data_IF_357687723285
#
_entry.id   IF_357687723285
#
_cell.length_a   1.000
_cell.length_b   1.000
_cell.length_c   1.000
_cell.angle_alpha   90.00
_cell.angle_beta   90.00
_cell.angle_gamma   90.00
#
_symmetry.space_group_name_H-M   'P 1'
#
loop_
_entity.id
_entity.type
_entity.pdbx_description
1 polymer ?
#
# COMPACT_ATOMS: atom_id res chain seq x y z
N UNK A 1 -15.44 3.79 -17.63
CA UNK A 1 -16.63 3.39 -16.67
C UNK A 1 -17.87 3.04 -17.10
N UNK A 2 -18.22 1.88 -16.00
CA UNK A 2 -19.54 1.21 -16.80
C UNK A 2 -20.15 0.75 -15.38
N UNK A 3 -21.60 -0.12 -15.68
CA UNK A 3 -21.96 -1.30 -14.96
C UNK A 3 -20.92 -2.28 -14.80
N UNK A 4 -20.83 -2.70 -13.18
CA UNK A 4 -20.22 -3.93 -12.71
C UNK A 4 -20.56 -5.52 -13.35
N UNK A 5 -21.30 -5.37 -14.17
CA UNK A 5 -22.21 -7.00 -14.92
C UNK A 5 -21.47 -6.78 -16.44
N UNK A 6 -21.31 -5.92 -16.63
CA UNK A 6 -20.75 -5.06 -18.39
C UNK A 6 -19.61 -5.77 -18.42
N UNK A 7 -19.47 -6.80 -19.16
CA UNK A 7 -17.90 -7.40 -19.68
C UNK A 7 -17.03 -6.00 -20.55
N UNK A 8 -17.57 -4.59 -20.46
CA UNK A 8 -17.04 -4.05 -21.36
C UNK A 8 -16.39 -2.93 -20.40
N UNK A 9 -17.07 -3.13 -19.13
CA UNK A 9 -16.50 -2.31 -18.27
C UNK A 9 -14.88 -2.31 -17.31
N UNK A 10 -14.56 -1.00 -17.88
CA UNK A 10 -13.02 -1.43 -17.45
C UNK A 10 -12.74 -0.86 -15.55
N UNK A 11 -13.87 0.07 -15.24
CA UNK A 11 -14.09 0.34 -13.65
C UNK A 11 -15.22 0.89 -13.46
N UNK A 12 -15.67 -0.36 -12.51
CA UNK A 12 -16.91 0.19 -11.59
C UNK A 12 -17.01 1.42 -10.82
N UNK A 13 -18.79 1.68 -9.99
CA UNK A 13 -18.30 2.28 -8.94
C UNK A 13 -17.47 2.19 -7.71
N UNK A 14 -17.63 3.58 -6.78
CA UNK A 14 -16.48 3.61 -5.52
C UNK A 14 -17.68 2.67 -4.69
N UNK A 15 -17.18 1.94 -3.27
CA UNK A 15 -17.74 1.24 -2.30
C UNK A 15 -18.85 1.75 -1.65
N UNK A 16 -18.86 2.54 -1.63
CA UNK A 16 -19.75 3.59 -0.11
C UNK A 16 -19.62 5.03 -0.70
N UNK A 17 -21.06 5.89 -0.49
CA UNK A 17 -21.26 6.61 -0.14
C UNK A 17 -20.10 7.82 0.37
N UNK A 18 -20.05 7.40 1.75
CA UNK A 18 -18.62 8.44 2.61
C UNK A 18 -17.64 8.47 1.77
N UNK A 19 -17.00 7.52 1.40
CA UNK A 19 -15.16 7.58 0.70
C UNK A 19 -15.55 8.42 -0.78
N UNK A 20 -16.74 8.39 -1.76
CA UNK A 20 -16.94 9.38 -2.61
C UNK A 20 -16.91 10.81 -2.14
N UNK A 21 -17.60 11.36 -0.45
CA UNK A 21 -17.47 11.94 -0.21
C UNK A 21 -16.12 12.90 -0.05
N UNK A 22 -15.38 12.00 0.75
CA UNK A 22 -13.82 11.62 1.51
C UNK A 22 -13.01 12.68 -0.25
N UNK A 23 -13.38 11.77 -1.24
CA UNK A 23 -12.28 12.02 -2.58
C UNK A 23 -12.83 13.26 -2.79
N UNK A 24 -13.72 13.57 -3.06
CA UNK A 24 -14.38 14.89 -3.79
C UNK A 24 -14.37 15.89 -2.97
N UNK A 25 -14.16 16.06 -1.46
CA UNK A 25 -13.22 16.85 -0.34
C UNK A 25 -12.14 17.11 -0.62
N UNK A 26 -10.98 16.17 -0.78
CA UNK A 26 -9.83 16.17 -0.97
C UNK A 26 -9.28 16.39 -2.39
N UNK A 27 -9.90 16.36 -3.16
CA UNK A 27 -9.76 16.97 -4.26
C UNK A 27 -10.50 18.46 -4.25
N UNK A 28 -11.57 18.44 -3.82
CA UNK A 28 -11.55 20.31 -3.52
C UNK A 28 -10.29 20.92 -3.18
N UNK A 29 -9.95 20.80 -1.78
CA UNK A 29 -9.35 21.27 -1.00
C UNK A 29 -7.83 21.32 -1.67
N UNK A 30 -7.30 20.11 -2.14
CA UNK A 30 -5.96 20.34 -3.29
C UNK A 30 -6.08 21.43 -4.31
N UNK A 31 -7.31 21.47 -4.88
CA UNK A 31 -7.37 22.30 -6.29
C UNK A 31 -7.14 23.56 -5.34
N UNK A 32 -7.56 24.16 -4.66
CA UNK A 32 -7.81 25.58 -3.80
C UNK A 32 -6.67 25.76 -3.11
N UNK A 33 -5.80 24.67 -2.74
CA UNK A 33 -3.94 24.95 -2.41
C UNK A 33 -3.20 24.84 -3.80
N UNK A 34 -3.52 24.65 -4.58
CA UNK A 34 -2.69 24.86 -5.99
C UNK A 34 -2.27 23.59 -6.77
N UNK A 35 -3.12 22.70 -6.28
CA UNK A 35 -2.62 21.22 -7.19
C UNK A 35 -3.53 21.57 -8.94
N UNK A 36 -3.23 20.37 -9.64
CA UNK A 36 -3.46 21.00 -11.18
C UNK A 36 -4.26 19.98 -12.07
N UNK A 37 -5.34 19.72 -11.76
CA UNK A 37 -6.50 18.75 -12.43
C UNK A 37 -6.30 18.65 -13.80
N UNK A 38 -5.80 17.71 -14.18
CA UNK A 38 -4.97 16.98 -15.12
C UNK A 38 -6.23 16.37 -16.29
N UNK A 39 -6.84 15.55 -15.82
CA UNK A 39 -8.79 14.70 -15.95
C UNK A 39 -9.48 13.78 -14.91
N UNK A 40 -10.80 13.97 -15.27
CA UNK A 40 -11.40 13.27 -14.40
C UNK A 40 -12.30 14.44 -13.33
N UNK A 41 -11.70 14.24 -11.89
CA UNK A 41 -12.21 15.56 -11.01
C UNK A 41 -13.98 15.90 -10.40
N UNK A 42 -14.61 15.36 -11.49
CA UNK A 42 -16.03 15.39 -10.85
C UNK A 42 -16.64 14.10 -11.08
N UNK A 43 -18.06 13.79 -10.36
CA UNK A 43 -18.62 12.81 -10.56
C UNK A 43 -19.47 12.35 -11.75
N UNK A 44 -19.32 11.28 -12.05
CA UNK A 44 -19.91 10.85 -13.48
C UNK A 44 -21.13 10.73 -13.56
N UNK A 45 -22.12 11.14 -14.36
CA UNK A 45 -23.65 11.16 -14.48
C UNK A 45 -23.96 9.87 -15.49
N UNK A 46 -23.27 8.86 -15.16
CA UNK A 46 -23.31 7.26 -16.15
C UNK A 46 -24.66 7.20 -15.28
N UNK A 47 -25.24 6.97 -14.06
CA UNK A 47 -26.04 6.69 -13.32
C UNK A 47 -26.76 7.17 -12.44
N UNK A 48 -28.05 7.75 -12.58
CA UNK A 48 -28.50 8.02 -11.19
C UNK A 48 -28.62 7.27 -9.75
N UNK A 49 -28.03 6.11 -9.96
CA UNK A 49 -27.70 4.61 -9.03
C UNK A 49 -26.45 4.73 -9.26
N UNK A 50 -25.66 4.51 -7.93
CA UNK A 50 -24.12 4.53 -7.49
C UNK A 50 -23.55 5.50 -7.71
N UNK A 51 -22.16 4.91 -7.15
CA UNK A 51 -21.03 6.21 -6.68
C UNK A 51 -20.05 6.31 -7.48
N UNK A 52 -20.31 6.67 -9.19
CA UNK A 52 -19.71 6.63 -10.44
C UNK A 52 -18.37 7.63 -9.95
N UNK A 53 -17.18 7.57 -10.68
CA UNK A 53 -16.21 8.52 -10.57
C UNK A 53 -15.45 8.45 -11.26
N UNK A 54 -14.74 9.10 -12.06
CA UNK A 54 -13.85 8.82 -13.01
C UNK A 54 -11.87 8.89 -12.69
N UNK A 55 -11.70 8.07 -13.66
CA UNK A 55 -10.22 8.23 -13.26
C UNK A 55 -9.78 9.52 -13.14
N UNK A 56 -9.02 9.92 -12.11
CA UNK A 56 -8.29 11.03 -11.89
C UNK A 56 -7.09 11.58 -11.68
N UNK A 57 -6.88 12.80 -12.29
CA UNK A 57 -5.51 12.54 -12.45
C UNK A 57 -4.65 14.23 -12.12
N UNK A 58 -4.35 14.64 -10.72
CA UNK A 58 -3.70 15.75 -10.43
C UNK A 58 -2.25 16.18 -10.14
N UNK A 59 -1.99 16.76 -10.68
CA UNK A 59 -0.24 17.00 -10.91
C UNK A 59 -0.34 18.28 -9.51
N UNK A 60 0.79 17.73 -8.54
CA UNK A 60 0.81 18.58 -7.15
C UNK A 60 2.27 19.23 -7.05
N UNK A 61 2.61 20.29 -6.76
CA UNK A 61 4.24 20.66 -6.99
C UNK A 61 4.43 20.07 -5.29
N UNK A 62 3.79 19.54 -4.52
CA UNK A 62 4.73 18.87 -3.35
C UNK A 62 3.39 17.69 -2.74
N UNK A 63 4.12 16.84 -1.21
CA UNK A 63 3.27 15.88 -1.22
C UNK A 63 2.55 16.46 -0.01
N UNK A 64 2.42 17.40 0.59
CA UNK A 64 1.16 18.05 1.54
C UNK A 64 -0.17 18.12 1.32
N UNK A 65 -0.02 18.42 0.04
CA UNK A 65 -1.23 18.40 -0.65
C UNK A 65 -2.41 17.11 -0.76
N UNK A 66 -3.76 17.56 0.00
CA UNK A 66 -4.36 16.58 0.43
C UNK A 66 -4.68 14.93 -0.38
N UNK A 67 -4.48 15.20 -1.37
CA UNK A 67 -4.82 13.85 -2.48
C UNK A 67 -2.78 13.53 -2.51
N UNK A 68 -2.34 13.60 -2.48
CA UNK A 68 -0.63 12.98 -2.16
C UNK A 68 -0.75 12.66 -0.71
N UNK A 69 -1.19 13.77 0.02
CA UNK A 69 -0.81 13.00 1.67
C UNK A 69 -1.95 11.54 2.45
N UNK A 70 -2.84 11.59 1.86
CA UNK A 70 -3.92 10.53 2.29
C UNK A 70 -4.08 9.66 1.44
N UNK A 71 -4.65 8.74 1.89
CA UNK A 71 -4.98 7.31 1.35
C UNK A 71 -6.37 7.53 0.92
N UNK A 72 -6.72 7.89 -0.06
CA UNK A 72 -8.13 8.16 -0.98
C UNK A 72 -9.36 6.99 -0.96
N UNK A 73 -8.36 5.76 -1.14
CA UNK A 73 -9.12 4.36 -2.04
C UNK A 73 -9.95 4.54 -3.06
N UNK A 74 -9.38 5.31 -4.09
CA UNK A 74 -10.56 5.59 -5.08
C UNK A 74 -9.48 6.20 -6.17
N UNK A 75 -10.23 5.82 -7.30
CA UNK A 75 -9.41 6.17 -8.79
C UNK A 75 -8.54 7.31 -9.17
N UNK A 76 -7.81 8.31 -7.97
CA UNK A 76 -7.27 9.07 -7.92
C UNK A 76 -5.75 9.05 -7.71
N UNK A 77 -5.05 9.59 -8.89
CA UNK A 77 -3.53 9.85 -9.19
C UNK A 77 -2.81 11.11 -8.71
N UNK A 78 -2.01 11.39 -8.09
CA UNK A 78 -1.22 12.38 -7.79
C UNK A 78 -0.08 12.24 -8.49
N UNK A 79 0.36 13.05 -9.21
CA UNK A 79 1.31 13.08 -10.02
C UNK A 79 2.49 14.12 -9.36
N UNK A 80 3.85 13.76 -9.70
CA UNK A 80 5.27 15.14 -8.80
C UNK A 80 5.99 15.02 -10.10
N UNK A 81 6.89 16.21 -10.20
CA UNK A 81 7.61 16.27 -10.76
C UNK A 81 9.02 16.23 -9.95
N UNK A 82 10.40 15.10 -10.00
CA UNK A 82 11.67 15.58 -9.49
C UNK A 82 12.75 15.85 -10.70
N UNK A 83 13.99 16.09 -9.77
CA UNK A 83 14.94 16.99 -10.78
C UNK A 83 16.02 15.38 -10.84
N UNK A 84 16.35 14.68 -9.31
CA UNK A 84 17.34 14.14 -8.84
C UNK A 84 16.89 12.81 -7.74
N UNK A 85 17.66 12.07 -8.08
CA UNK A 85 17.23 10.71 -7.27
C UNK A 85 17.58 10.76 -5.58
N UNK A 86 18.12 11.57 -5.61
CA UNK A 86 17.98 11.74 -4.21
C UNK A 86 16.46 12.89 -3.23
N UNK A 87 16.41 13.56 -4.07
CA UNK A 87 14.90 14.44 -4.37
C UNK A 87 13.57 13.62 -4.65
N UNK A 88 13.91 12.43 -5.39
CA UNK A 88 12.12 11.76 -5.63
C UNK A 88 12.35 10.73 -4.25
N UNK A 89 13.68 10.04 -3.66
CA UNK A 89 13.52 9.31 -2.61
C UNK A 89 13.05 10.16 -1.12
N UNK A 90 13.84 11.45 -1.08
CA UNK A 90 13.06 11.58 -0.03
C UNK A 90 12.22 12.07 -0.08
N UNK A 91 11.20 12.25 -1.20
CA UNK A 91 9.88 12.96 -1.24
C UNK A 91 9.00 11.18 -0.94
N UNK A 92 9.64 9.85 -1.53
CA UNK A 92 8.91 9.33 -0.93
C UNK A 92 8.80 8.78 0.35
N UNK A 93 9.72 8.70 0.98
CA UNK A 93 10.07 8.40 2.24
C UNK A 93 9.66 8.80 3.50
N UNK A 94 8.80 10.06 3.10
CA UNK A 94 8.06 11.80 3.76
C UNK A 94 6.94 11.53 3.29
N UNK A 95 6.75 10.00 4.20
CA UNK A 95 5.42 9.73 3.82
C UNK A 95 4.60 8.59 5.37
N UNK A 96 3.52 8.84 5.93
CA UNK A 96 2.85 8.20 6.71
C UNK A 96 3.54 6.40 6.27
N UNK A 97 3.07 6.04 4.98
CA UNK A 97 2.80 5.01 4.63
C UNK A 97 3.73 4.34 4.56
N UNK A 98 3.82 2.67 4.13
CA UNK A 98 5.03 1.93 3.33
C UNK A 98 4.47 0.90 2.53
N UNK A 99 3.74 0.62 2.30
CA UNK A 99 3.02 -1.08 1.69
C UNK A 99 4.23 -1.43 0.85
N UNK A 100 3.93 -0.31 -0.86
CA UNK A 100 4.33 -0.86 -1.64
C UNK A 100 5.28 0.08 -2.83
N UNK A 101 6.21 0.10 -2.85
CA UNK A 101 6.51 1.02 -4.19
C UNK A 101 6.99 0.45 -5.39
N UNK A 102 7.49 1.39 -6.38
CA UNK A 102 7.40 0.94 -7.91
C UNK A 102 8.64 1.87 -8.36
N UNK A 103 9.87 1.14 -9.29
CA UNK A 103 11.09 1.95 -9.94
C UNK A 103 10.68 1.70 -11.06
N UNK A 104 10.45 2.71 -12.52
CA UNK A 104 10.91 2.46 -13.60
C UNK A 104 12.18 2.76 -14.07
N UNK A 105 13.04 1.63 -14.86
CA UNK A 105 14.33 2.90 -15.15
C UNK A 105 14.90 1.51 -16.22
N UNK A 106 15.21 2.10 -17.02
CA UNK A 106 16.24 1.51 -18.23
C UNK A 106 17.64 1.30 -17.51
N UNK A 107 17.99 1.47 -16.36
CA UNK A 107 19.56 1.45 -15.52
C UNK A 107 19.20 0.53 -14.11
N UNK A 108 19.28 -0.84 -14.69
CA UNK A 108 19.19 -2.16 -13.11
C UNK A 108 19.76 -1.75 -12.06
N UNK A 109 21.14 -1.14 -12.26
CA UNK A 109 21.76 -0.26 -10.94
C UNK A 109 21.21 0.74 -10.24
N UNK A 110 20.62 1.70 -10.82
CA UNK A 110 19.88 2.56 -10.90
C UNK A 110 18.31 1.75 -10.34
N UNK A 111 17.97 0.96 -10.61
CA UNK A 111 16.58 0.78 -9.86
C UNK A 111 16.77 0.05 -8.51
N UNK A 112 17.92 -0.98 -8.62
CA UNK A 112 18.16 -1.99 -7.29
C UNK A 112 19.05 -0.91 -5.75
N UNK A 113 19.38 0.53 -6.73
CA UNK A 113 20.10 1.11 -5.69
C UNK A 113 18.56 2.03 -5.12
N UNK A 114 17.67 2.38 -5.92
CA UNK A 114 16.37 3.41 -5.72
C UNK A 114 15.71 2.72 -4.48
N UNK A 115 15.41 1.66 -5.06
CA UNK A 115 14.65 0.31 -4.14
C UNK A 115 15.18 -0.36 -2.76
N UNK A 116 16.40 -0.18 -2.82
CA UNK A 116 16.85 -0.33 -1.72
C UNK A 116 16.60 0.96 -0.19
N UNK A 117 17.06 2.21 -1.16
CA UNK A 117 17.06 3.67 -0.58
C UNK A 117 15.37 3.57 -0.32
N UNK A 118 14.19 3.35 -0.34
CA UNK A 118 12.56 3.27 -0.63
C UNK A 118 12.84 2.77 1.07
N UNK A 119 11.70 3.27 1.70
CA UNK A 119 11.11 2.71 2.96
C UNK A 119 9.28 2.02 2.73
N UNK A 120 9.34 1.33 1.84
CA UNK A 120 8.53 0.73 1.56
C UNK A 120 8.54 -1.35 1.62
N UNK A 121 7.76 -2.12 2.64
CA UNK A 121 7.98 -3.14 2.66
C UNK A 121 7.86 -3.97 0.73
N UNK A 122 7.76 -3.49 -0.07
CA UNK A 122 7.76 -4.40 -1.24
C UNK A 122 7.97 -2.90 -2.10
N UNK A 123 8.98 -3.47 -2.85
CA UNK A 123 9.82 -2.88 -3.97
C UNK A 123 9.49 -3.37 -5.41
N UNK A 124 8.77 -2.89 -6.06
CA UNK A 124 8.87 -3.48 -7.84
C UNK A 124 9.97 -2.61 -8.61
N UNK A 125 10.57 -3.18 -9.59
CA UNK A 125 11.42 -3.00 -10.63
C UNK A 125 11.07 -3.18 -11.75
N UNK A 126 11.14 -2.18 -12.83
CA UNK A 126 10.31 -2.07 -14.09
C UNK A 126 8.68 -3.70 -14.21
N UNK A 127 8.13 -3.56 -13.13
CA UNK A 127 7.05 -4.04 -13.05
C UNK A 127 6.04 -3.51 -12.17
N UNK A 128 4.54 -4.42 -12.14
CA UNK A 128 3.82 -4.16 -10.90
C UNK A 128 2.96 -5.10 -10.81
N UNK A 129 2.54 -5.40 -9.26
CA UNK A 129 1.59 -6.33 -8.91
C UNK A 129 2.00 -7.54 -8.78
N UNK A 130 3.75 -8.18 -9.47
CA UNK A 130 4.12 -9.41 -9.82
C UNK A 130 4.47 -9.71 -8.00
N UNK A 131 3.96 -10.45 -7.55
CA UNK A 131 4.18 -10.77 -6.09
C UNK A 131 4.22 -12.73 -6.38
N UNK A 132 5.23 -12.95 -5.61
CA UNK A 132 5.56 -14.76 -5.58
C UNK A 132 4.77 -15.03 -4.23
N UNK A 133 3.89 -16.14 -4.35
CA UNK A 133 3.22 -16.81 -3.14
C UNK A 133 4.46 -17.22 -2.09
N UNK A 134 5.49 -17.37 -2.53
CA UNK A 134 6.85 -17.56 -1.67
C UNK A 134 7.09 -16.51 -1.23
N UNK A 135 6.93 -15.34 -1.47
CA UNK A 135 7.22 -14.43 -0.76
C UNK A 135 6.79 -13.32 0.69
N UNK A 136 7.22 -12.50 1.53
CA UNK A 136 6.41 -12.00 2.40
C UNK A 136 5.68 -10.72 1.93
N UNK A 137 4.16 -10.88 2.04
CA UNK A 137 3.66 -9.48 1.52
C UNK A 137 3.79 -8.57 2.96
N UNK A 138 3.55 -7.50 2.83
CA UNK A 138 3.46 -6.61 3.92
C UNK A 138 3.98 -5.43 3.97
N UNK A 139 3.19 -4.38 4.44
CA UNK A 139 3.74 -2.55 5.14
C UNK A 139 4.89 -2.75 6.05
N UNK A 140 5.10 -1.33 5.96
CA UNK A 140 5.74 -0.45 7.59
C UNK A 140 4.57 0.35 7.58
N UNK A 141 6.18 1.38 8.64
CA UNK A 141 5.03 2.35 9.16
C UNK A 141 3.30 2.16 9.08
N UNK A 142 2.45 3.21 9.34
CA UNK A 142 1.47 3.03 9.25
C UNK A 142 0.74 2.02 8.26
N UNK A 143 1.18 1.94 7.38
CA UNK A 143 0.73 0.49 6.06
C UNK A 143 0.58 -0.36 7.26
N UNK A 144 1.25 -0.93 8.18
CA UNK A 144 0.94 -1.88 8.95
C UNK A 144 2.31 -2.79 9.34
N UNK A 145 1.94 -3.94 10.49
CA UNK A 145 3.05 -4.60 10.90
C UNK A 145 2.46 -6.09 10.47
N UNK A 146 3.69 -7.20 10.69
CA UNK A 146 3.37 -8.47 10.11
C UNK A 146 3.48 -8.66 8.80
N UNK A 147 3.68 -9.85 8.37
CA UNK A 147 3.56 -10.43 6.99
C UNK A 147 2.43 -11.56 6.48
N UNK A 148 2.06 -11.60 5.38
CA UNK A 148 1.53 -12.56 4.76
C UNK A 148 2.18 -13.06 3.84
N UNK A 149 1.92 -14.47 3.26
CA UNK A 149 2.49 -15.17 2.88
C UNK A 149 4.65 -15.36 2.91
N UNK A 150 5.16 -16.69 2.12
CA UNK A 150 6.15 -16.75 2.58
C UNK A 150 6.72 -17.65 4.06
N UNK A 151 7.94 -17.36 4.50
CA UNK A 151 8.02 -18.56 5.61
C UNK A 151 7.77 -17.59 6.55
N UNK A 152 8.05 -16.24 6.46
CA UNK A 152 7.52 -15.31 7.48
C UNK A 152 6.01 -14.93 8.02
N UNK A 153 5.49 -15.31 7.41
CA UNK A 153 4.22 -15.53 8.10
C UNK A 153 3.79 -16.67 9.05
N UNK A 154 4.21 -17.45 8.78
CA UNK A 154 3.98 -18.59 10.64
C UNK A 154 4.29 -18.17 11.37
N UNK A 155 5.31 -16.51 12.15
CA UNK A 155 5.63 -16.33 12.93
C UNK A 155 3.97 -15.85 13.66
N UNK A 156 3.66 -14.85 12.81
CA UNK A 156 2.24 -14.44 12.94
C UNK A 156 0.78 -15.43 13.95
N UNK A 157 1.29 -16.59 13.03
CA UNK A 157 -0.02 -17.97 13.52
C UNK A 157 0.48 -18.93 14.56
N UNK A 158 1.87 -18.49 15.22
CA UNK A 158 2.30 -19.57 15.93
C UNK A 158 2.82 -18.70 17.23
N UNK A 159 3.03 -19.43 18.52
CA UNK A 159 3.92 -18.77 19.83
C UNK A 159 4.85 -20.37 19.87
N UNK A 160 6.36 -19.28 20.27
CA UNK A 160 7.23 -20.18 20.69
C UNK A 160 6.74 -20.74 22.03
N UNK A 161 6.95 -21.64 22.54
CA UNK A 161 6.76 -22.47 24.04
C UNK A 161 8.24 -22.86 24.19
N UNK A 162 8.51 -22.68 25.33
CA UNK A 162 10.07 -23.56 25.82
C UNK A 162 9.38 -24.38 27.06
N UNK A 163 9.62 -25.65 27.31
CA UNK A 163 9.30 -26.55 28.06
C UNK A 163 10.81 -27.01 28.49
N UNK A 164 10.64 -26.78 29.70
CA UNK A 164 11.95 -27.80 30.63
C UNK A 164 11.61 -28.35 31.21
N UNK A 165 12.19 -29.62 31.43
CA UNK A 165 11.97 -31.10 31.50
C UNK A 165 13.21 -31.31 32.43
N UNK A 166 12.97 -31.77 34.08
CA UNK A 166 14.02 -32.64 35.07
C UNK A 166 13.98 -33.93 35.15
N UNK A 167 14.53 -34.98 35.02
CA UNK A 167 13.92 -36.62 34.89
C UNK A 167 14.78 -36.83 36.82
N UNK A 168 15.50 -35.83 36.88
CA UNK A 168 16.38 -36.42 38.85
C UNK A 168 14.92 -36.26 39.68
N UNK A 169 14.01 -36.11 39.72
CA UNK A 169 13.03 -36.35 40.86
C UNK A 169 12.37 -37.30 40.06
N UNK A 170 12.11 -37.96 39.21
CA UNK A 170 11.73 -39.83 38.15
C UNK A 170 12.57 -40.88 39.24
N UNK A 171 13.32 -41.09 39.46
CA UNK A 171 14.58 -41.17 40.12
C UNK A 171 13.89 -41.60 41.76
N UNK A 172 13.44 -40.78 42.01
CA UNK A 172 13.35 -40.99 43.96
C UNK A 172 12.36 -41.72 44.16
N UNK A 173 11.38 -41.34 43.33
CA UNK A 173 10.02 -42.25 43.39
C UNK A 173 10.08 -43.68 42.87
N UNK A 174 10.83 -44.54 41.91
CA UNK A 174 11.09 -45.45 41.68
C UNK A 174 12.15 -46.76 42.58
N UNK A 175 12.60 -45.58 43.73
CA UNK A 175 12.80 -46.75 44.58
C UNK A 175 12.11 -46.94 46.15
N UNK A 176 11.23 -46.22 46.15
CA UNK A 176 9.92 -46.91 47.23
C UNK A 176 9.10 -47.33 47.39
N UNK A 177 9.09 -48.82 46.15
CA UNK A 177 7.86 -49.71 45.53
C UNK A 177 8.88 -50.85 45.74
N UNK A 178 9.90 -51.67 46.76
CA UNK A 178 10.00 -52.69 47.55
C UNK A 178 10.14 -53.08 48.62
#
# INVERSE_FOLDING_TARGET
IGAPMDPETEMGPISNYKQLEVIEKNIKLTLEQGGRLKCGGQRHSFSNEGYYFPATIIECDNHNLPVAENELFGPILSVMKFKTEDEVVSKMNDNQYGLSSGVYTSDLARGMRVSKAIRAGITFVNTYRLISPTAPFGGIKDSGYGKEAGLESIKDYTRVKTTSVSYTHLRAHETEQH
#
